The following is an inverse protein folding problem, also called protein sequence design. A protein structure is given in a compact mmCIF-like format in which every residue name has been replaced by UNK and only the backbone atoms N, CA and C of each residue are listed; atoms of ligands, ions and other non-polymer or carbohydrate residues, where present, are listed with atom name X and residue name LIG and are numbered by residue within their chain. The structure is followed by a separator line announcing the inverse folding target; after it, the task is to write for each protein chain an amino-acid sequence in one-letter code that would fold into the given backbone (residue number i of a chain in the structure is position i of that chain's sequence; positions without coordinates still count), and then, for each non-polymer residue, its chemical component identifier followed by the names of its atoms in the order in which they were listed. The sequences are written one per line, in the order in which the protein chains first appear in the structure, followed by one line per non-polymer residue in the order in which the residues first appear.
data_IF_571652999511
#
_entry.id   IF_571652999511
#
_cell.length_a   1.000
_cell.length_b   1.000
_cell.length_c   1.000
_cell.angle_alpha   90.00
_cell.angle_beta   90.00
_cell.angle_gamma   90.00
#
_symmetry.space_group_name_H-M   'P 1'
#
loop_
_entity.id
_entity.type
_entity.pdbx_description
1 polymer ?
#
# COMPACT_ATOMS: atom_id res chain seq x y z
N UNK A 1 -6.55 10.05 -9.87
CA UNK A 1 -6.07 11.11 -10.27
C UNK A 1 -5.48 11.76 -9.68
N UNK A 2 -4.52 12.61 -10.03
CA UNK A 2 -3.51 14.07 -9.28
C UNK A 2 -4.64 14.80 -8.64
N UNK A 3 -4.60 15.38 -7.42
CA UNK A 3 -5.69 16.65 -7.08
C UNK A 3 -5.17 17.49 -8.38
N UNK A 4 -4.43 17.89 -9.24
CA UNK A 4 -3.83 19.09 -10.41
C UNK A 4 -4.24 18.36 -11.53
N UNK A 5 -4.79 17.40 -11.54
CA UNK A 5 -4.98 16.57 -12.61
C UNK A 5 -5.68 17.25 -14.13
N UNK A 6 -6.30 18.48 -14.13
CA UNK A 6 -6.74 19.25 -14.37
C UNK A 6 -5.91 19.85 -15.44
N UNK A 7 -4.19 20.07 -15.04
CA UNK A 7 -3.40 21.24 -15.20
C UNK A 7 -2.22 20.09 -15.80
N UNK A 8 -1.80 18.90 -14.60
CA UNK A 8 -0.92 17.94 -15.18
C UNK A 8 -1.09 16.60 -15.28
N UNK A 9 -2.39 16.02 -15.91
CA UNK A 9 -2.56 15.00 -16.62
C UNK A 9 -2.62 13.86 -15.80
N UNK A 10 -1.84 14.16 -14.45
CA UNK A 10 -0.87 12.82 -13.76
C UNK A 10 -2.38 11.57 -13.36
N UNK A 11 -2.18 11.00 -13.85
CA UNK A 11 -2.46 9.38 -13.04
C UNK A 11 -1.87 8.09 -11.98
N UNK A 12 -2.22 8.12 -10.95
CA UNK A 12 -2.13 7.24 -10.23
C UNK A 12 -2.18 5.85 -10.39
N UNK A 13 -1.76 4.63 -10.33
CA UNK A 13 -2.15 3.30 -10.58
C UNK A 13 -1.54 2.53 -10.03
N UNK A 14 -1.89 0.61 -9.62
CA UNK A 14 -1.15 -0.29 -9.02
C UNK A 14 -1.48 -0.85 -10.18
N UNK A 15 -0.38 -2.06 -10.67
CA UNK A 15 -0.32 -3.02 -10.95
C UNK A 15 0.82 -4.25 -10.65
N UNK A 16 0.40 -5.64 -10.65
CA UNK A 16 1.14 -6.82 -10.56
C UNK A 16 2.52 -6.95 -11.07
N UNK A 17 3.73 -6.21 -10.22
CA UNK A 17 4.97 -6.61 -10.90
C UNK A 17 5.35 -7.87 -10.83
N UNK A 18 6.04 -8.24 -11.54
CA UNK A 18 6.91 -9.16 -11.59
C UNK A 18 8.26 -8.88 -10.79
N UNK A 19 8.69 -10.11 -9.77
CA UNK A 19 10.26 -10.44 -9.80
C UNK A 19 11.12 -10.31 -10.96
N UNK A 20 12.46 -9.62 -11.05
CA UNK A 20 13.44 -10.12 -12.12
C UNK A 20 14.31 -10.54 -11.45
N UNK A 21 15.34 -11.30 -12.44
CA UNK A 21 16.74 -11.98 -12.07
C UNK A 21 17.69 -10.64 -11.38
N UNK A 22 17.36 -9.66 -10.90
CA UNK A 22 18.16 -8.51 -10.78
C UNK A 22 17.72 -8.62 -8.87
N UNK A 23 16.73 -8.42 -8.89
CA UNK A 23 16.27 -8.22 -7.67
C UNK A 23 15.91 -9.29 -6.43
N UNK A 24 16.57 -11.05 -6.82
CA UNK A 24 16.75 -12.03 -6.04
C UNK A 24 15.80 -12.64 -5.98
N UNK A 25 14.10 -12.54 -6.25
CA UNK A 25 13.20 -13.01 -5.96
C UNK A 25 12.17 -13.71 -7.16
N UNK A 26 11.48 -15.14 -6.99
CA UNK A 26 10.21 -15.47 -7.50
C UNK A 26 8.91 -14.53 -7.36
N UNK A 27 8.34 -14.59 -8.04
CA UNK A 27 6.97 -14.25 -7.98
C UNK A 27 6.17 -12.44 -8.40
N UNK A 28 5.70 -12.10 -7.44
CA UNK A 28 5.23 -10.52 -7.68
C UNK A 28 4.76 -10.01 -6.81
N UNK A 29 4.69 -8.41 -6.74
CA UNK A 29 3.80 -7.76 -5.47
C UNK A 29 3.23 -6.53 -6.28
N UNK A 30 2.44 -5.91 -5.67
CA UNK A 30 2.43 -4.79 -5.80
C UNK A 30 3.19 -3.39 -6.24
N UNK A 31 2.49 -2.97 -6.95
CA UNK A 31 3.62 -1.51 -7.22
C UNK A 31 2.81 -0.49 -7.43
N UNK A 32 3.05 0.75 -7.32
CA UNK A 32 2.34 2.24 -7.49
C UNK A 32 3.48 2.46 -8.74
N UNK A 33 3.01 2.99 -9.74
CA UNK A 33 3.36 3.88 -10.48
C UNK A 33 2.45 5.19 -10.79
N UNK A 34 3.15 6.41 -11.58
CA UNK A 34 2.44 7.36 -11.87
C UNK A 34 2.27 7.56 -13.39
N UNK A 35 1.54 8.10 -14.47
CA UNK A 35 1.99 8.08 -15.47
C UNK A 35 0.87 10.11 -16.09
N UNK A 36 1.32 10.44 -17.34
CA UNK A 36 0.53 11.36 -17.56
C UNK A 36 -0.66 10.56 -18.67
N UNK A 37 -1.88 11.13 -18.57
CA UNK A 37 -2.26 10.73 -19.75
C UNK A 37 -2.37 11.66 -20.31
N UNK A 38 -2.32 11.29 -21.85
CA UNK A 38 -2.51 11.60 -23.15
C UNK A 38 -3.58 12.97 -23.56
N UNK A 39 -3.38 14.31 -24.00
CA UNK A 39 -4.63 14.68 -24.27
C UNK A 39 -5.75 13.83 -24.54
N UNK A 40 -5.56 13.28 -25.86
CA UNK A 40 -6.34 12.26 -26.09
C UNK A 40 -7.24 11.19 -25.52
N UNK A 41 -6.66 10.94 -23.97
CA UNK A 41 -7.11 9.91 -23.38
C UNK A 41 -6.52 8.89 -23.46
N UNK A 42 -5.62 8.17 -24.77
CA UNK A 42 -5.72 6.65 -24.91
C UNK A 42 -4.61 6.29 -24.61
N UNK A 43 -3.67 7.24 -24.34
CA UNK A 43 -2.28 6.54 -24.00
C UNK A 43 -1.85 7.21 -22.39
N UNK A 44 -0.58 6.35 -21.37
CA UNK A 44 0.03 6.85 -20.51
C UNK A 44 1.87 6.70 -20.85
N UNK A 45 1.56 8.58 -20.46
CA UNK A 45 3.24 8.73 -20.77
C UNK A 45 3.89 8.84 -19.79
N UNK A 46 5.07 9.02 -20.07
CA UNK A 46 5.89 9.23 -18.47
C UNK A 46 5.94 8.42 -17.49
N UNK A 47 5.53 7.47 -18.21
CA UNK A 47 5.04 5.85 -16.70
C UNK A 47 6.61 5.71 -15.42
N UNK A 48 6.05 6.35 -14.22
CA UNK A 48 7.46 6.25 -13.11
C UNK A 48 6.69 5.28 -12.31
N UNK A 49 7.89 4.35 -12.01
CA UNK A 49 7.76 3.28 -10.71
C UNK A 49 8.00 4.18 -9.44
N UNK A 50 6.95 4.77 -8.64
CA UNK A 50 7.05 5.48 -7.66
C UNK A 50 7.60 4.24 -6.10
N UNK A 51 6.74 3.17 -6.34
CA UNK A 51 6.65 1.98 -5.00
C UNK A 51 6.92 0.91 -5.98
N UNK A 52 7.56 0.09 -4.79
CA UNK A 52 7.52 -1.70 -5.43
C UNK A 52 7.80 -2.23 -3.64
N UNK A 53 6.72 -3.03 -3.27
CA UNK A 53 6.31 -4.01 -2.49
C UNK A 53 7.56 -4.96 -2.45
N UNK A 54 7.90 -5.18 -1.24
CA UNK A 54 8.95 -6.09 -0.93
C UNK A 54 8.91 -6.94 0.49
N UNK A 55 9.17 -8.79 0.20
CA UNK A 55 9.73 -8.94 -0.70
C UNK A 55 8.62 -9.21 -2.14
N UNK A 56 9.49 -9.65 -2.99
CA UNK A 56 8.12 -10.71 -3.85
C UNK A 56 7.78 -11.80 -3.53
N UNK A 57 6.74 -12.13 -3.89
CA UNK A 57 6.43 -13.44 -3.40
C UNK A 57 5.08 -14.06 -4.41
N UNK A 58 5.62 -15.16 -4.46
CA UNK A 58 4.66 -15.82 -5.53
C UNK A 58 3.00 -16.26 -5.09
N UNK A 59 1.87 -15.47 -5.15
CA UNK A 59 0.99 -15.63 -4.94
C UNK A 59 0.16 -14.28 -6.16
N UNK A 60 -1.24 -15.34 -5.96
CA UNK A 60 -2.58 -14.82 -6.93
C UNK A 60 -3.47 -13.55 -5.51
N UNK A 61 -3.00 -13.96 -4.43
CA UNK A 61 -3.98 -13.47 -3.68
C UNK A 61 -3.66 -12.15 -2.63
N UNK A 62 -4.70 -11.28 -2.29
CA UNK A 62 -4.26 -10.41 -1.25
C UNK A 62 -3.08 -8.93 -1.47
N UNK A 63 -3.26 -8.51 -2.93
CA UNK A 63 -2.67 -7.44 -3.37
C UNK A 63 -2.69 -6.30 -2.85
N UNK A 64 -3.80 -5.82 -2.31
CA UNK A 64 -4.60 -4.72 -1.85
C UNK A 64 -4.84 -3.73 -2.92
N UNK A 65 -3.82 -2.67 -2.63
CA UNK A 65 -4.12 -1.69 -3.93
C UNK A 65 -4.88 -0.04 -3.51
N UNK A 66 -5.10 0.25 -2.71
CA UNK A 66 -5.41 1.59 -2.34
C UNK A 66 -4.72 2.71 -2.08
N UNK A 67 -5.33 3.62 -2.71
CA UNK A 67 -4.37 5.02 -3.14
C UNK A 67 -5.02 5.90 -2.89
N UNK A 68 -4.36 6.96 -1.61
CA UNK A 68 -5.04 8.08 -1.46
C UNK A 68 -4.20 9.36 -1.03
N UNK A 69 -4.30 9.94 -1.74
CA UNK A 69 -3.76 11.53 -2.19
C UNK A 69 -3.83 12.05 -0.63
N UNK A 70 -3.07 13.03 0.26
CA UNK A 70 -2.89 13.76 1.02
C UNK A 70 -3.03 15.11 0.86
N UNK A 71 -3.66 16.24 1.13
CA UNK A 71 -3.32 17.80 1.08
C UNK A 71 -1.79 17.78 1.21
N UNK A 72 -1.04 17.24 1.60
CA UNK A 72 0.62 17.38 2.36
C UNK A 72 1.10 17.30 0.72
N UNK A 73 0.34 16.52 -0.32
CA UNK A 73 0.80 16.06 -1.67
C UNK A 73 1.50 14.93 -1.26
N UNK A 74 1.73 14.33 -0.55
CA UNK A 74 2.07 12.68 0.07
C UNK A 74 0.46 11.20 -0.75
N UNK A 75 0.84 10.27 -0.78
CA UNK A 75 0.15 9.37 -0.75
C UNK A 75 -0.05 7.96 0.15
N UNK A 76 -0.87 7.59 0.19
CA UNK A 76 -1.23 6.75 0.94
C UNK A 76 -1.30 5.23 0.28
N UNK A 77 -0.36 4.12 0.57
CA UNK A 77 -1.34 2.97 0.04
C UNK A 77 -1.32 2.15 0.44
N UNK A 78 -2.14 1.24 0.47
CA UNK A 78 -2.78 -0.11 1.51
C UNK A 78 -2.46 -0.82 0.40
N UNK A 79 -1.47 -1.96 1.69
CA UNK A 79 -0.96 -3.08 1.05
C UNK A 79 -1.76 -4.51 1.17
N UNK A 80 -1.58 -5.60 0.72
CA UNK A 80 -2.04 -6.71 1.29
C UNK A 80 -0.98 -7.28 1.80
N UNK A 81 -1.35 -8.70 2.97
CA UNK A 81 -0.15 -9.55 3.14
C UNK A 81 0.47 -11.03 1.82
N UNK A 82 -0.62 -10.78 0.68
CA UNK A 82 -0.12 -12.17 0.20
C UNK A 82 -0.67 -13.14 0.08
N UNK A 83 -1.10 -13.58 1.22
CA UNK A 83 -1.91 -14.55 2.16
C UNK A 83 -1.30 -15.37 2.98
N UNK A 84 -0.05 -16.37 2.42
CA UNK A 84 0.84 -17.41 2.82
C UNK A 84 1.66 -16.55 3.60
N UNK A 85 2.26 -14.76 3.76
CA UNK A 85 2.94 -14.14 4.21
C UNK A 85 2.22 -13.48 5.48
N UNK A 86 0.98 -13.99 5.70
CA UNK A 86 0.25 -13.17 6.96
C UNK A 86 1.31 -12.86 8.13
N UNK A 87 1.91 -13.68 8.55
CA UNK A 87 3.07 -12.76 9.76
C UNK A 87 4.08 -11.91 9.74
N UNK A 88 4.30 -11.53 8.37
CA UNK A 88 4.56 -10.14 7.91
C UNK A 88 4.10 -9.16 8.32
N UNK A 89 2.73 -9.62 8.44
CA UNK A 89 2.12 -7.90 8.45
C UNK A 89 2.54 -7.52 10.01
N UNK A 90 3.21 -8.23 11.03
CA UNK A 90 3.38 -7.56 12.36
C UNK A 90 4.92 -7.11 12.59
N UNK A 91 5.39 -7.33 11.40
CA UNK A 91 6.89 -7.14 11.21
C UNK A 91 7.28 -6.19 10.61
N UNK A 92 8.42 -5.19 10.50
CA UNK A 92 8.98 -3.71 10.01
C UNK A 92 9.95 -3.68 8.66
N UNK A 93 10.15 -4.87 8.54
CA UNK A 93 11.47 -5.66 7.23
C UNK A 93 10.96 -5.02 6.34
N UNK A 94 9.54 -5.85 5.98
CA UNK A 94 8.72 -6.22 4.71
C UNK A 94 7.30 -5.08 4.65
N UNK A 95 7.05 -4.96 3.28
CA UNK A 95 5.47 -3.98 3.06
C UNK A 95 4.42 -5.03 3.00
N UNK A 96 4.47 -6.20 3.32
CA UNK A 96 2.97 -7.72 3.72
C UNK A 96 2.14 -6.86 4.51
N UNK A 97 1.50 -6.91 4.36
CA UNK A 97 0.05 -6.05 4.85
C UNK A 97 0.14 -4.83 5.73
N UNK A 98 0.66 -4.21 5.22
CA UNK A 98 1.02 -2.53 5.55
C UNK A 98 -0.01 -1.33 5.12
N UNK A 99 0.36 -0.33 5.04
CA UNK A 99 -0.24 1.00 4.66
C UNK A 99 1.31 1.62 4.72
N UNK A 100 1.48 2.18 3.44
CA UNK A 100 3.34 3.48 3.38
C UNK A 100 2.49 4.31 3.35
N UNK A 101 3.20 5.59 3.24
CA UNK A 101 2.93 6.58 2.89
C UNK A 101 4.97 7.27 2.29
N UNK A 102 4.26 7.78 0.89
CA UNK A 102 5.69 7.92 0.06
C UNK A 102 5.26 9.88 -0.35
N UNK A 103 6.20 10.34 -0.89
CA UNK A 103 6.04 11.81 -2.12
C UNK A 103 5.66 10.83 -3.25
N UNK A 104 4.76 12.25 -4.08
CA UNK A 104 4.59 11.81 -5.68
C UNK A 104 5.66 11.38 -5.67
N UNK A 105 7.18 11.72 -5.85
CA UNK A 105 8.68 11.78 -6.21
C UNK A 105 8.95 9.99 -6.09
N UNK A 106 7.81 9.09 -5.01
CA UNK A 106 8.50 8.40 -4.59
C UNK A 106 9.23 7.60 -3.38
N UNK A 107 9.57 9.45 -3.10
CA UNK A 107 10.83 9.54 -1.67
C UNK A 107 9.96 9.23 -0.49
N UNK A 108 10.81 9.01 1.16
CA UNK A 108 9.94 8.68 1.83
C UNK A 108 10.03 10.24 2.93
N UNK A 109 8.87 10.41 3.43
CA UNK A 109 8.60 11.96 4.29
C UNK A 109 9.16 11.55 5.61
N UNK A 110 10.44 12.59 6.19
CA UNK A 110 10.73 12.19 6.97
C UNK A 110 10.06 12.22 8.58
N UNK A 111 9.29 12.84 8.35
CA UNK A 111 8.19 12.09 9.47
C UNK A 111 7.07 10.95 9.66
N UNK A 112 7.77 10.43 8.88
CA UNK A 112 7.42 8.86 9.00
C UNK A 112 7.61 8.19 10.67
N UNK A 113 6.64 7.41 11.18
CA UNK A 113 6.72 6.95 12.15
C UNK A 113 8.05 5.91 11.97
N UNK A 114 8.57 5.50 11.06
CA UNK A 114 9.34 4.33 11.35
C UNK A 114 10.90 4.77 10.80
N UNK A 115 10.98 5.96 10.28
CA UNK A 115 12.23 6.68 9.59
C UNK A 115 13.32 6.26 10.24
N UNK A 116 13.54 6.55 11.87
CA UNK A 116 14.72 6.68 12.95
C UNK A 116 14.31 4.75 13.20
N UNK A 117 13.71 4.02 12.99
CA UNK A 117 13.99 2.70 13.63
C UNK A 117 14.98 1.79 12.62
N UNK A 118 15.84 1.55 13.70
CA UNK A 118 16.68 0.48 12.99
C UNK A 118 15.94 -0.94 12.42
N UNK A 119 16.53 -1.57 11.23
CA UNK A 119 15.65 -2.00 10.68
C UNK A 119 14.56 -2.55 10.03
N UNK A 120 13.62 -1.35 10.16
CA UNK A 120 12.66 -0.84 9.87
C UNK A 120 12.63 -0.40 8.29
N UNK A 121 11.54 -0.65 7.55
CA UNK A 121 11.50 0.74 6.30
C UNK A 121 10.80 1.56 6.12
N UNK A 122 11.45 2.30 6.13
CA UNK A 122 10.78 4.01 6.23
C UNK A 122 9.77 4.45 6.17
N UNK A 123 9.49 3.41 4.95
CA UNK A 123 7.47 4.44 4.29
C UNK A 123 6.55 3.96 4.74
N UNK A 124 6.73 2.97 5.58
CA UNK A 124 5.99 2.30 6.80
C UNK A 124 5.00 3.69 7.68
N UNK A 125 3.44 2.97 7.42
CA UNK A 125 2.77 4.46 8.04
C UNK A 125 1.80 3.22 9.26
N UNK A 126 1.73 2.27 9.08
CA UNK A 126 0.56 1.08 10.11
C UNK A 126 0.79 -0.20 9.54
N UNK A 127 1.04 -1.16 10.15
CA UNK A 127 0.59 -2.55 10.35
C UNK A 127 -0.12 -3.35 10.93
N UNK A 128 -0.19 -4.52 10.59
CA UNK A 128 -1.09 -5.83 11.31
C UNK A 128 -2.26 -5.10 10.31
N UNK A 129 -2.03 -5.62 9.23
CA UNK A 129 -3.41 -5.48 8.14
C UNK A 129 -3.49 -6.52 6.98
N UNK A 130 -4.44 -7.34 6.87
CA UNK A 130 -4.93 -8.20 5.88
C UNK A 130 -4.57 -8.00 4.10
N UNK A 131 -6.10 -7.18 3.61
CA UNK A 131 -6.42 -7.28 2.62
C UNK A 131 -6.79 -5.79 2.17
N UNK A 132 -6.50 -4.99 2.28
CA UNK A 132 -7.38 -3.40 2.00
C UNK A 132 -7.91 -3.28 0.75
N UNK A 133 -9.28 -3.17 0.62
CA UNK A 133 -10.31 -2.92 -0.49
C UNK A 133 -10.52 -1.78 -0.88
N UNK A 134 -10.79 -0.46 0.58
CA UNK A 134 -10.90 0.40 0.38
C UNK A 134 -10.37 1.63 1.31
N UNK A 135 -10.11 2.60 0.82
CA UNK A 135 -9.70 3.58 1.44
C UNK A 135 -10.08 5.11 1.22
N UNK A 136 -10.24 6.02 2.00
CA UNK A 136 -10.93 7.33 1.65
C UNK A 136 -10.08 8.30 2.96
N UNK A 137 -9.96 9.91 2.66
CA UNK A 137 -10.02 10.72 3.73
C UNK A 137 -11.57 11.02 4.10
N UNK A 138 -11.62 11.05 5.47
CA UNK A 138 -12.56 11.57 5.99
C UNK A 138 -12.72 13.34 5.91
N UNK A 139 -14.00 13.57 6.17
CA UNK A 139 -13.98 15.32 6.53
C UNK A 139 -13.33 15.51 7.00
N UNK A 140 -12.74 15.08 8.43
CA UNK A 140 -11.84 15.47 10.00
C UNK A 140 -10.40 15.35 9.62
N UNK A 141 -10.35 14.82 7.84
CA UNK A 141 -8.92 14.41 7.14
C UNK A 141 -8.28 13.21 7.89
N UNK A 142 -9.00 12.07 8.73
CA UNK A 142 -7.98 11.03 8.89
C UNK A 142 -8.25 10.07 8.10
N UNK A 143 -7.19 8.96 7.79
CA UNK A 143 -7.53 7.77 6.72
C UNK A 143 -8.74 6.72 7.09
N UNK A 144 -9.00 6.28 6.56
CA UNK A 144 -10.18 5.47 6.76
C UNK A 144 -9.69 4.30 5.55
N UNK A 145 -10.04 2.89 6.00
CA UNK A 145 -10.08 1.68 5.30
C UNK A 145 -10.79 0.82 5.46
N UNK A 146 -11.27 -0.38 4.63
CA UNK A 146 -12.13 -1.40 4.98
C UNK A 146 -11.09 -2.24 4.30
N UNK A 147 -10.98 -3.43 5.08
CA UNK A 147 -10.17 -4.71 4.77
C UNK A 147 -10.63 -5.89 4.84
N UNK A 148 -11.03 -6.72 4.00
CA UNK A 148 -11.25 -7.93 3.93
C UNK A 148 -11.03 -9.24 5.18
N UNK A 149 -11.28 -9.99 6.27
CA UNK A 149 -11.18 -10.73 7.26
C UNK A 149 -10.86 -11.96 6.96
N UNK A 150 -10.89 -13.25 7.43
CA UNK A 150 -10.90 -14.34 6.90
C UNK A 150 -12.10 -14.59 6.92
N UNK A 151 -12.84 -16.05 7.29
CA UNK A 151 -14.19 -15.89 7.37
C UNK A 151 -15.25 -15.45 8.36
N UNK A 152 -15.60 -14.10 7.63
CA UNK A 152 -16.17 -12.98 8.57
C UNK A 152 -14.76 -12.06 8.93
N UNK A 153 -15.30 -11.48 9.78
CA UNK A 153 -14.12 -10.25 10.77
C UNK A 153 -13.80 -9.11 9.40
N UNK A 154 -14.69 -8.97 8.47
CA UNK A 154 -14.18 -7.61 7.49
C UNK A 154 -14.02 -6.16 8.50
N UNK A 155 -13.53 -5.68 8.33
CA UNK A 155 -12.69 -4.25 9.61
C UNK A 155 -12.88 -2.34 8.41
N UNK A 156 -13.80 -2.25 9.10
CA UNK A 156 -13.51 -1.18 8.99
C UNK A 156 -12.49 -0.21 10.13
N UNK A 157 -11.35 0.85 9.47
CA UNK A 157 -10.29 1.06 10.59
C UNK A 157 -10.21 2.47 9.91
N UNK A 158 -10.03 3.29 11.23
CA UNK A 158 -9.49 4.93 11.44
C UNK A 158 -7.91 4.39 11.30
N UNK A 159 -6.98 5.26 10.83
CA UNK A 159 -5.58 4.67 10.42
C UNK A 159 -4.87 6.01 10.61
N UNK A 160 -3.97 5.40 11.68
CA UNK A 160 -2.88 6.47 12.88
C UNK A 160 -1.57 6.01 12.48
N UNK A 161 -0.16 6.93 12.27
CA UNK A 161 0.67 6.58 12.34
C UNK A 161 1.47 5.58 13.44
N UNK A 162 2.00 4.88 12.95
CA UNK A 162 2.80 4.11 13.67
C UNK A 162 1.60 3.15 14.73
N UNK A 163 0.42 2.65 14.15
CA UNK A 163 -0.59 1.66 14.93
C UNK A 163 -0.42 0.35 14.56
N UNK A 164 -0.24 -0.27 15.21
CA UNK A 164 -1.03 -2.06 14.76
C UNK A 164 -2.58 -2.89 14.58
N UNK A 165 -3.19 -2.94 13.48
CA UNK A 165 -4.09 -3.40 13.42
C UNK A 165 -4.41 -4.28 13.79
N UNK A 166 -3.40 -5.70 14.50
CA UNK A 166 -3.53 -7.00 14.95
C UNK A 166 -3.98 -7.99 14.13
N UNK A 167 -4.24 -8.41 12.41
CA UNK A 167 -3.68 -9.05 11.67
C UNK A 167 -2.36 -9.32 11.44
N UNK A 168 -1.91 -10.81 11.45
CA UNK A 168 -2.96 -12.26 11.79
C UNK A 168 -3.22 -12.26 13.31
N UNK A 169 -2.47 -12.01 14.50
CA UNK A 169 -2.50 -12.37 15.76
C UNK A 169 -4.04 -11.87 16.27
N UNK A 170 -4.69 -11.29 16.21
CA UNK A 170 -6.09 -10.87 16.08
C UNK A 170 -6.87 -10.46 15.25
N UNK A 171 -7.82 -11.25 15.25
CA UNK A 171 -9.03 -11.06 13.89
C UNK A 171 -10.45 -11.49 14.59
N UNK A 172 -11.22 -11.00 14.44
CA UNK A 172 -12.81 -11.25 14.51
C UNK A 172 -13.38 -12.14 13.72
N UNK A 173 -12.95 -12.53 12.30
CA UNK A 173 -12.97 -13.95 11.60
C UNK A 173 -12.80 -15.38 11.66
N UNK A 174 -12.82 -16.43 11.45
CA UNK A 174 -12.57 -17.44 11.32
C UNK A 174 -11.10 -18.00 10.86
N UNK A 175 -10.58 -18.80 10.83
CA UNK A 175 -9.17 -19.25 9.56
C UNK A 175 -9.96 -20.03 8.64
N UNK A 176 -9.43 -20.05 7.77
CA UNK A 176 -9.91 -21.42 6.58
C UNK A 176 -9.21 -22.34 7.13
N UNK A 177 -9.70 -23.38 6.97
CA UNK A 177 -9.22 -24.81 7.37
C UNK A 177 -8.74 -25.00 6.56
#
# INVERSE_FOLDING_TARGET
VDSKFATNRTVYFCYSKAANDKTGGSGNSTALASARLSDDGKTLEDVNVLFSQQPKYRSALHFGCRIVENPDGTLFLGLGDRSHRMQDAQTLHNHHGKIVRIRKDGSVPPDNPYVKTQGALPEIWSIGHRNIQGAVRGNNGGLWIHEHGPQGGDEINRIEPGKNYGWPVITYGEQYG
#
